data_IF_397443789789
#
_entry.id   IF_397443789789
#
_cell.length_a   1.000
_cell.length_b   1.000
_cell.length_c   1.000
_cell.angle_alpha   90.00
_cell.angle_beta   90.00
_cell.angle_gamma   90.00
#
_symmetry.space_group_name_H-M   'P 1'
#
loop_
_entity.id
_entity.type
_entity.pdbx_description
1 polymer ?
#
# COMPACT_ATOMS: atom_id res chain seq x y z
N UNK A 1 6.01 -20.99 80.63
CA UNK A 1 4.64 -19.96 80.54
C UNK A 1 5.27 -18.76 79.45
N UNK A 2 4.09 -18.24 78.40
CA UNK A 2 4.23 -17.28 77.58
C UNK A 2 5.13 -17.48 76.68
N UNK A 3 4.93 -16.72 75.23
CA UNK A 3 3.08 -16.82 74.27
C UNK A 3 3.80 -17.12 72.91
N UNK A 4 2.99 -17.39 72.38
CA UNK A 4 2.76 -17.84 70.97
C UNK A 4 2.42 -16.34 70.29
N UNK A 5 3.31 -16.04 68.90
CA UNK A 5 3.25 -14.83 67.76
C UNK A 5 2.32 -15.94 66.82
N UNK A 6 0.99 -15.11 66.67
CA UNK A 6 0.12 -15.49 65.75
C UNK A 6 0.86 -14.01 64.12
N UNK A 7 1.30 -14.91 63.62
CA UNK A 7 1.83 -13.83 62.30
C UNK A 7 -0.15 -14.28 61.16
N UNK A 8 -0.41 -13.16 61.88
CA UNK A 8 -1.84 -13.04 60.68
C UNK A 8 -1.81 -12.85 58.81
N UNK A 9 -2.05 -13.83 58.24
CA UNK A 9 -1.90 -13.76 56.52
C UNK A 9 -2.74 -12.88 55.92
N UNK A 10 -2.94 -11.58 55.82
CA UNK A 10 -3.93 -11.20 55.28
C UNK A 10 -3.80 -11.51 53.91
N UNK A 11 -4.37 -12.39 53.45
CA UNK A 11 -5.01 -12.62 52.40
C UNK A 11 -6.06 -11.44 51.52
N UNK A 12 -4.93 -10.55 50.39
CA UNK A 12 -5.45 -9.92 49.54
C UNK A 12 -5.80 -10.36 48.15
N UNK A 13 -7.14 -10.52 48.26
CA UNK A 13 -8.49 -10.72 47.05
C UNK A 13 -8.26 -9.78 46.44
N UNK A 14 -7.01 -10.35 45.86
CA UNK A 14 -6.94 -9.58 44.34
C UNK A 14 -8.46 -9.58 43.22
N UNK A 15 -9.22 -8.27 43.49
CA UNK A 15 -10.46 -8.25 42.83
C UNK A 15 -10.50 -8.28 41.66
N UNK A 16 -9.66 -9.82 40.24
CA UNK A 16 -10.17 -9.42 39.23
C UNK A 16 -11.47 -8.74 38.65
N UNK A 17 -11.76 -7.19 38.58
CA UNK A 17 -12.42 -6.94 37.67
C UNK A 17 -12.31 -7.36 36.13
N UNK A 18 -13.18 -8.57 35.84
CA UNK A 18 -13.43 -8.42 34.67
C UNK A 18 -13.58 -7.33 33.82
N UNK A 19 -12.03 -6.85 33.08
CA UNK A 19 -12.41 -6.20 31.92
C UNK A 19 -13.04 -6.20 30.65
N UNK A 20 -14.74 -5.84 31.02
CA UNK A 20 -15.45 -6.57 29.64
C UNK A 20 -14.65 -5.93 28.38
N UNK A 21 -13.68 -6.41 27.39
CA UNK A 21 -13.64 -6.23 26.21
C UNK A 21 -14.75 -6.21 26.03
N UNK A 22 -15.53 -5.20 25.71
CA UNK A 22 -16.11 -4.52 24.22
C UNK A 22 -15.64 -5.14 22.54
N UNK A 23 -16.26 -6.30 22.81
CA UNK A 23 -16.68 -6.85 21.49
C UNK A 23 -16.32 -5.78 20.17
N UNK A 24 -15.64 -5.01 19.78
CA UNK A 24 -15.98 -3.91 18.42
C UNK A 24 -16.30 -4.63 17.80
N UNK A 25 -17.40 -4.97 16.93
CA UNK A 25 -17.77 -5.60 15.94
C UNK A 25 -17.07 -4.89 14.79
N UNK A 26 -16.06 -5.27 14.16
CA UNK A 26 -15.52 -4.41 12.86
C UNK A 26 -16.69 -4.11 11.60
N UNK A 27 -16.62 -2.41 11.11
CA UNK A 27 -17.58 -1.99 10.46
C UNK A 27 -16.90 -1.84 9.05
N UNK A 28 -17.46 -2.00 8.15
CA UNK A 28 -16.07 -2.07 6.57
C UNK A 28 -16.61 -0.46 6.52
N UNK A 29 -15.38 -0.62 6.20
CA UNK A 29 -14.91 1.04 5.76
C UNK A 29 -15.48 1.59 4.82
N UNK A 30 -16.08 1.19 3.61
CA UNK A 30 -16.69 1.83 2.36
C UNK A 30 -18.42 1.98 2.87
N UNK A 31 -18.48 1.42 4.28
CA UNK A 31 -19.86 2.33 4.63
C UNK A 31 -19.53 3.18 5.71
N UNK A 32 -18.29 3.38 6.17
CA UNK A 32 -17.91 4.44 7.30
C UNK A 32 -18.50 6.09 6.83
N UNK A 33 -18.53 6.88 7.75
CA UNK A 33 -18.65 8.74 7.28
C UNK A 33 -16.70 9.08 6.94
N UNK A 34 -16.20 8.29 7.34
CA UNK A 34 -14.55 9.02 6.75
C UNK A 34 -14.90 8.43 5.23
N UNK A 35 -15.22 7.15 4.82
CA UNK A 35 -15.08 7.15 3.54
C UNK A 35 -16.10 8.24 2.06
N UNK A 36 -17.74 8.35 3.45
CA UNK A 36 -18.16 9.26 2.97
C UNK A 36 -17.74 10.77 2.28
N UNK A 37 -16.82 11.13 3.11
CA UNK A 37 -16.01 12.65 3.20
C UNK A 37 -15.09 12.21 2.18
N UNK A 38 -14.78 11.45 1.64
CA UNK A 38 -13.49 11.25 0.57
C UNK A 38 -14.01 10.00 -0.71
N UNK A 39 -15.39 9.64 -1.04
CA UNK A 39 -15.76 9.42 -1.87
C UNK A 39 -16.24 9.49 -3.56
N UNK A 40 -15.79 11.22 -3.21
CA UNK A 40 -16.04 11.64 -4.62
C UNK A 40 -14.45 11.61 -5.33
N UNK A 41 -13.68 11.79 -4.30
CA UNK A 41 -12.25 12.09 -4.86
C UNK A 41 -11.31 10.52 -5.05
N UNK A 42 -12.05 9.45 -4.08
CA UNK A 42 -11.52 8.01 -4.06
C UNK A 42 -11.58 7.81 -5.83
N UNK A 43 -10.73 6.87 -6.05
CA UNK A 43 -10.28 6.34 -6.98
C UNK A 43 -9.88 4.85 -7.17
N UNK A 44 -9.92 4.33 -5.94
CA UNK A 44 -9.44 2.78 -5.40
C UNK A 44 -8.93 2.32 -4.00
N UNK A 45 -9.68 1.60 -3.20
CA UNK A 45 -8.90 0.94 -2.35
C UNK A 45 -8.59 -0.68 -1.91
N UNK A 46 -7.85 -0.79 -1.17
CA UNK A 46 -7.46 -1.98 -0.38
C UNK A 46 -7.21 -1.93 0.67
N UNK A 47 -7.76 -3.15 1.63
CA UNK A 47 -7.90 -3.47 2.78
C UNK A 47 -6.31 -4.62 2.80
N UNK A 48 -5.84 -4.27 4.71
CA UNK A 48 -4.77 -4.41 5.14
C UNK A 48 -4.73 -4.11 6.67
N UNK A 49 -3.75 -5.14 7.56
CA UNK A 49 -3.82 -4.73 8.93
C UNK A 49 -2.49 -4.28 8.92
N UNK A 50 -2.13 -3.02 8.98
CA UNK A 50 -1.15 -2.42 8.78
C UNK A 50 -0.63 -1.76 10.75
N UNK A 51 -1.74 -2.57 11.46
CA UNK A 51 -1.79 -1.81 12.94
C UNK A 51 -1.19 -3.39 13.84
N UNK A 52 -1.17 -4.22 13.28
CA UNK A 52 -1.38 -5.66 13.86
C UNK A 52 -2.13 -5.86 14.75
N UNK A 53 -3.18 -4.88 15.00
CA UNK A 53 -4.28 -5.62 15.85
C UNK A 53 -5.40 -6.71 15.56
N UNK A 54 -5.31 -6.97 14.18
CA UNK A 54 -6.02 -8.14 13.35
C UNK A 54 -7.21 -7.77 12.62
N UNK A 55 -7.67 -6.19 12.64
CA UNK A 55 -8.44 -5.93 12.25
C UNK A 55 -8.30 -5.37 10.57
N UNK A 56 -8.16 -5.45 9.66
CA UNK A 56 -7.89 -4.64 8.78
C UNK A 56 -8.30 -3.33 8.56
N UNK A 57 -7.00 -2.44 8.37
CA UNK A 57 -7.02 -1.03 7.88
C UNK A 57 -7.53 -1.20 6.47
N UNK A 58 -7.59 0.54 6.17
CA UNK A 58 -8.11 0.64 4.65
C UNK A 58 -7.14 1.63 4.14
N UNK A 59 -6.63 1.22 2.92
CA UNK A 59 -5.57 1.97 1.82
C UNK A 59 -6.31 2.74 0.96
N UNK A 60 -7.07 4.16 0.87
CA UNK A 60 -7.67 4.63 -0.20
C UNK A 60 -6.85 5.46 -1.34
N UNK A 61 -6.59 5.38 -2.48
CA UNK A 61 -5.99 6.39 -3.41
C UNK A 61 -7.10 7.30 -3.84
N UNK A 62 -6.70 8.96 -3.23
CA UNK A 62 -7.44 9.74 -3.61
C UNK A 62 -6.78 10.80 -4.83
N UNK A 63 -7.57 11.64 -5.50
CA UNK A 63 -7.27 12.80 -5.96
C UNK A 63 -6.79 13.87 -5.12
N UNK A 64 -5.76 14.14 -5.60
CA UNK A 64 -5.07 15.44 -4.90
C UNK A 64 -3.98 16.22 -5.81
N UNK A 65 -4.39 17.41 -5.82
CA UNK A 65 -4.06 18.58 -6.75
C UNK A 65 -4.03 17.60 -8.27
N UNK A 66 -2.69 17.87 -9.18
CA UNK A 66 -1.82 17.34 -10.25
C UNK A 66 -1.34 15.59 -10.05
N UNK A 67 -2.30 14.88 -9.26
CA UNK A 67 -1.66 13.87 -8.72
C UNK A 67 -3.02 12.87 -7.67
N UNK A 68 -2.57 11.64 -7.31
CA UNK A 68 -3.29 10.94 -6.78
C UNK A 68 -2.57 11.12 -5.43
N UNK A 69 -2.70 10.95 -4.28
CA UNK A 69 -2.00 10.26 -2.67
C UNK A 69 -3.06 9.08 -2.48
N UNK A 70 -1.90 8.13 -1.26
CA UNK A 70 -2.44 7.05 -0.74
C UNK A 70 -3.01 7.68 0.79
N UNK A 71 -3.88 7.17 1.27
CA UNK A 71 -4.43 7.84 2.52
C UNK A 71 -5.20 6.59 3.22
N UNK A 72 -4.16 6.15 4.19
CA UNK A 72 -4.38 5.13 5.62
C UNK A 72 -5.91 5.65 6.53
N UNK A 73 -6.59 4.43 6.34
CA UNK A 73 -7.43 5.06 7.43
C UNK A 73 -7.48 3.92 8.39
N UNK A 74 -7.57 3.92 9.61
CA UNK A 74 -7.38 2.56 10.80
C UNK A 74 -9.06 2.62 11.75
N UNK A 75 -9.41 1.68 12.31
CA UNK A 75 -10.39 1.67 13.10
C UNK A 75 -10.21 1.65 14.28
N UNK A 76 -10.47 3.03 14.99
CA UNK A 76 -10.49 3.32 16.57
C UNK A 76 -11.44 3.07 17.52
N UNK A 77 -11.44 1.98 18.33
CA UNK A 77 -12.46 2.22 19.27
C UNK A 77 -13.04 3.40 19.78
N UNK A 78 -14.31 3.36 19.92
CA UNK A 78 -15.22 4.88 20.72
C UNK A 78 -16.37 4.19 21.10
N UNK A 79 -16.52 5.04 22.23
CA UNK A 79 -17.91 4.86 23.14
C UNK A 79 -18.93 4.58 22.35
N UNK A 80 -19.72 4.78 20.63
CA UNK A 80 -20.49 4.42 20.26
C UNK A 80 -20.32 3.04 19.30
N UNK A 81 -18.97 2.58 19.42
CA UNK A 81 -18.61 1.34 18.78
C UNK A 81 -17.44 1.82 17.74
N UNK A 82 -17.28 1.55 16.65
CA UNK A 82 -15.63 1.82 16.16
C UNK A 82 -15.91 2.59 15.47
N UNK A 83 -15.01 3.45 15.52
CA UNK A 83 -14.98 4.72 14.22
C UNK A 83 -13.43 4.66 13.62
N UNK A 84 -13.83 5.41 12.54
CA UNK A 84 -12.36 5.24 11.34
C UNK A 84 -12.17 6.59 11.04
N UNK A 85 -10.67 6.98 11.07
CA UNK A 85 -10.13 7.88 11.68
C UNK A 85 -8.82 8.12 10.55
N UNK A 86 -8.63 9.19 9.48
CA UNK A 86 -7.40 9.48 8.81
C UNK A 86 -6.49 8.94 9.83
N UNK A 87 -5.16 7.89 9.62
CA UNK A 87 -4.03 7.89 10.30
C UNK A 87 -2.88 8.68 9.46
N UNK A 88 -2.30 8.52 8.46
CA UNK A 88 -1.83 9.24 7.43
C UNK A 88 -1.87 9.61 5.85
N UNK A 89 -1.65 10.49 6.03
CA UNK A 89 -1.25 10.17 4.09
C UNK A 89 0.00 9.99 3.46
N UNK A 90 0.25 9.77 2.58
CA UNK A 90 1.36 9.46 1.33
C UNK A 90 1.75 10.87 0.47
N UNK A 91 2.64 10.96 0.09
CA UNK A 91 2.97 12.04 -1.06
C UNK A 91 2.18 12.00 -1.58
N UNK A 92 2.12 13.41 -2.88
CA UNK A 92 1.73 13.34 -4.21
C UNK A 92 2.31 12.42 -5.14
N UNK A 93 1.66 11.71 -6.01
CA UNK A 93 2.03 11.35 -7.42
C UNK A 93 1.16 11.73 -8.79
N UNK A 94 2.46 12.34 -9.49
CA UNK A 94 1.26 12.66 -10.28
C UNK A 94 1.02 12.26 -11.13
N UNK A 95 -0.01 12.60 -11.51
CA UNK A 95 -0.99 11.11 -12.71
C UNK A 95 -2.74 11.78 -12.12
N UNK A 96 -3.21 11.75 -13.05
CA UNK A 96 -4.84 12.31 -12.76
C UNK A 96 -5.77 11.03 -12.99
N UNK A 97 -5.23 9.80 -13.09
CA UNK A 97 -5.94 8.89 -13.55
C UNK A 97 -5.48 7.33 -12.41
N UNK A 98 -6.23 6.49 -11.99
CA UNK A 98 -5.04 5.19 -11.49
C UNK A 98 -5.20 4.15 -12.31
N UNK A 99 -4.25 3.83 -12.88
CA UNK A 99 -4.24 2.70 -13.45
C UNK A 99 -3.73 1.52 -13.03
N UNK A 100 -3.39 1.58 -11.71
CA UNK A 100 -2.95 0.38 -10.82
C UNK A 100 -2.88 0.65 -9.45
N UNK A 101 -3.35 -0.01 -8.31
CA UNK A 101 -3.98 -0.35 -7.36
C UNK A 101 -3.46 -1.99 -6.75
N UNK A 102 -1.95 -2.10 -6.03
CA UNK A 102 -2.28 -3.81 -5.90
C UNK A 102 -1.29 -3.85 -5.14
N UNK A 103 -1.40 -4.69 -3.61
CA UNK A 103 -0.07 -5.67 -3.13
C UNK A 103 0.85 -5.95 -3.96
N UNK A 104 2.05 -5.98 -3.55
CA UNK A 104 3.20 -6.61 -4.41
C UNK A 104 3.88 -7.24 -3.84
N UNK A 105 4.58 -8.59 -3.40
CA UNK A 105 5.36 -9.27 -2.54
C UNK A 105 7.03 -9.56 -3.42
N UNK A 106 7.69 -8.41 -3.14
CA UNK A 106 9.26 -9.13 -3.68
C UNK A 106 9.87 -9.33 -2.87
N UNK A 107 9.98 -10.63 -2.77
CA UNK A 107 10.81 -11.92 -1.43
C UNK A 107 9.57 -11.76 -0.48
N UNK A 108 10.54 -11.99 0.67
CA UNK A 108 9.84 -11.77 1.98
C UNK A 108 8.91 -10.25 2.42
N UNK A 109 8.89 -8.66 1.57
CA UNK A 109 8.75 -7.66 2.01
C UNK A 109 6.66 -7.77 0.88
N UNK A 110 5.79 -7.43 1.39
CA UNK A 110 5.11 -6.72 0.92
C UNK A 110 4.80 -5.16 0.68
N UNK A 111 4.71 -5.20 -0.50
CA UNK A 111 4.45 -3.71 -0.97
C UNK A 111 3.13 -2.98 -0.97
N UNK A 112 2.79 -1.83 -1.32
CA UNK A 112 1.71 -1.01 -2.39
C UNK A 112 1.89 -0.40 -3.35
N UNK A 113 2.07 -1.11 -4.75
CA UNK A 113 2.42 -1.02 -5.87
C UNK A 113 0.81 0.29 -6.17
N UNK A 114 1.36 1.67 -6.56
CA UNK A 114 0.36 2.95 -7.21
C UNK A 114 1.05 3.26 -8.77
N UNK A 115 0.02 3.01 -9.56
CA UNK A 115 0.55 3.88 -10.90
C UNK A 115 -0.80 4.55 -11.26
N UNK A 116 0.33 6.18 -12.01
CA UNK A 116 -0.91 6.87 -11.91
C UNK A 116 -0.33 7.25 -13.03
N UNK A 117 -1.48 7.47 -14.18
CA UNK A 117 -1.13 8.19 -15.83
C UNK A 117 -1.79 9.29 -15.49
N UNK A 118 -1.45 10.05 -16.43
CA UNK A 118 -2.24 11.46 -17.21
C UNK A 118 -1.75 11.57 -18.74
N UNK A 119 -2.87 12.58 -19.12
CA UNK A 119 -2.58 12.27 -20.03
C UNK A 119 -3.34 13.84 -21.05
N UNK A 120 -1.98 14.30 -21.62
CA UNK A 120 -2.64 15.46 -22.39
C UNK A 120 -2.06 15.69 -23.72
N UNK A 121 -2.18 16.57 -24.65
CA UNK A 121 -2.28 16.49 -26.41
C UNK A 121 -1.02 16.22 -26.33
N UNK A 122 0.31 16.80 -25.60
CA UNK A 122 1.62 16.69 -26.01
C UNK A 122 2.52 15.55 -25.26
N UNK A 123 2.53 15.25 -24.34
CA UNK A 123 2.92 14.04 -23.40
C UNK A 123 1.72 13.67 -22.64
N UNK A 124 2.29 12.34 -22.73
CA UNK A 124 1.79 11.16 -21.91
C UNK A 124 3.18 10.87 -20.79
N UNK A 125 2.45 11.17 -19.61
CA UNK A 125 3.16 10.76 -17.96
C UNK A 125 2.44 9.71 -17.97
N UNK A 126 3.18 8.42 -16.92
CA UNK A 126 2.80 7.90 -16.09
C UNK A 126 3.75 7.86 -14.88
N UNK A 127 3.07 7.57 -13.50
CA UNK A 127 4.12 7.59 -13.02
C UNK A 127 3.99 6.61 -11.52
N UNK A 128 4.93 6.04 -11.17
CA UNK A 128 4.64 4.94 -10.21
C UNK A 128 5.34 5.17 -8.41
N UNK A 129 4.38 4.71 -7.90
CA UNK A 129 5.38 4.49 -6.60
C UNK A 129 5.00 3.03 -4.96
N UNK A 130 5.94 3.19 -5.16
CA UNK A 130 5.93 2.17 -3.67
C UNK A 130 6.37 2.26 -2.76
N UNK A 131 5.22 1.77 -1.79
CA UNK A 131 4.88 1.94 0.09
C UNK A 131 4.85 0.20 0.49
N UNK A 132 5.81 0.27 1.55
CA UNK A 132 6.35 -0.35 2.41
C UNK A 132 4.63 -0.72 3.18
N UNK A 133 4.62 -2.01 3.07
CA UNK A 133 2.95 -2.59 4.14
C UNK A 133 2.89 -1.73 4.75
N UNK A 134 4.36 -1.77 5.86
CA UNK A 134 4.46 -1.91 7.32
C UNK A 134 4.18 0.37 7.00
N UNK A 135 4.43 0.77 6.43
CA UNK A 135 4.84 2.26 6.03
C UNK A 135 4.01 2.72 5.19
N UNK A 136 2.32 2.11 4.81
CA UNK A 136 1.43 2.68 4.02
C UNK A 136 2.09 4.00 3.23
N UNK A 137 2.45 5.22 4.32
CA UNK A 137 2.12 6.70 3.86
C UNK A 137 3.30 7.10 3.84
N UNK A 138 4.70 6.07 3.49
CA UNK A 138 6.00 6.79 3.04
C UNK A 138 6.28 6.18 2.05
N UNK A 139 6.74 6.88 0.96
CA UNK A 139 7.77 6.23 -0.18
C UNK A 139 9.02 5.81 -0.40
N UNK A 140 9.39 4.42 -0.54
CA UNK A 140 10.40 4.15 -0.86
C UNK A 140 11.13 4.30 -2.41
N UNK A 141 9.78 4.12 -3.27
CA UNK A 141 10.66 4.31 -4.37
C UNK A 141 9.09 5.54 -5.18
N UNK A 142 9.92 6.27 -5.84
CA UNK A 142 8.99 7.12 -7.10
C UNK A 142 9.94 7.09 -8.61
N UNK A 143 9.10 7.00 -9.54
CA UNK A 143 9.43 7.88 -10.55
C UNK A 143 8.26 7.73 -11.68
N UNK A 144 8.68 8.92 -12.57
CA UNK A 144 7.91 8.95 -13.48
C UNK A 144 8.41 9.06 -15.20
N UNK A 145 7.71 8.21 -15.61
CA UNK A 145 7.88 8.13 -17.26
C UNK A 145 7.17 9.40 -17.91
N UNK A 146 7.75 10.72 -19.04
CA UNK A 146 6.98 10.99 -19.52
C UNK A 146 7.35 10.54 -21.26
N UNK A 147 6.73 10.74 -22.23
CA UNK A 147 6.65 10.31 -23.51
C UNK A 147 6.11 11.31 -24.47
N UNK A 148 6.94 12.45 -25.21
CA UNK A 148 6.25 13.40 -26.02
C UNK A 148 5.40 12.61 -27.27
N UNK A 149 4.08 12.89 -27.43
CA UNK A 149 3.51 12.41 -28.99
C UNK A 149 4.43 12.80 -29.67
N UNK A 150 4.95 12.11 -30.64
CA UNK A 150 5.06 12.49 -31.98
C UNK A 150 3.41 12.92 -32.37
N UNK A 151 3.28 14.25 -33.39
CA UNK A 151 1.77 14.68 -33.36
C UNK A 151 1.71 13.17 -35.13
N UNK A 152 0.57 12.46 -34.77
CA UNK A 152 0.05 11.81 -35.54
C UNK A 152 0.03 10.47 -35.44
N UNK A 153 0.89 10.37 -34.23
CA UNK A 153 1.43 8.47 -34.10
C UNK A 153 0.58 8.56 -32.80
N UNK A 154 -0.37 7.38 -33.09
CA UNK A 154 -0.62 6.33 -31.51
C UNK A 154 0.37 5.87 -30.95
N UNK A 155 0.88 6.49 -29.78
CA UNK A 155 2.07 6.13 -28.99
C UNK A 155 1.07 5.87 -27.75
N UNK A 156 0.85 4.76 -27.20
CA UNK A 156 0.32 3.97 -25.86
C UNK A 156 1.33 3.94 -24.65
N UNK A 157 0.99 4.51 -23.76
CA UNK A 157 2.17 4.11 -22.67
C UNK A 157 1.87 2.54 -22.88
N UNK A 158 2.97 1.81 -22.72
CA UNK A 158 3.32 0.23 -22.28
C UNK A 158 2.56 -0.17 -21.45
N UNK A 159 1.94 -1.14 -21.34
CA UNK A 159 1.82 -2.32 -20.64
C UNK A 159 2.49 -2.05 -18.99
N UNK A 160 2.38 -1.59 -18.01
CA UNK A 160 2.92 -1.34 -16.90
C UNK A 160 4.11 -2.31 -16.82
N UNK A 161 5.22 -2.05 -16.27
CA UNK A 161 6.46 -3.48 -16.07
C UNK A 161 5.77 -4.43 -15.80
N UNK A 162 6.58 -5.61 -16.59
CA UNK A 162 6.29 -6.88 -16.60
C UNK A 162 6.55 -7.91 -15.29
N UNK A 163 6.86 -6.76 -14.08
CA UNK A 163 7.34 -6.88 -12.83
C UNK A 163 8.11 -5.61 -12.09
N UNK A 164 8.05 -5.83 -10.69
CA UNK A 164 8.83 -4.83 -9.82
C UNK A 164 9.85 -6.49 -9.37
N UNK A 165 10.77 -6.12 -9.20
CA UNK A 165 11.63 -7.38 -8.08
C UNK A 165 12.34 -6.53 -7.11
N UNK A 166 12.29 -6.65 -6.36
CA UNK A 166 12.96 -6.22 -5.02
C UNK A 166 14.04 -7.46 -4.51
N UNK A 167 15.47 -7.11 -5.29
CA UNK A 167 16.08 -8.10 -4.40
C UNK A 167 16.82 -8.18 -2.68
N UNK A 168 17.69 -8.77 -2.62
CA UNK A 168 18.29 -9.20 -1.41
C UNK A 168 18.90 -8.07 -0.43
N UNK A 169 19.02 -7.28 -1.90
CA UNK A 169 20.58 -6.21 -1.50
C UNK A 169 19.48 -4.89 -1.51
N UNK A 170 18.43 -4.27 -1.65
CA UNK A 170 17.40 -3.76 -1.09
C UNK A 170 17.27 -2.90 -2.91
N UNK A 171 18.07 -3.84 -4.14
CA UNK A 171 17.79 -2.78 -5.26
C UNK A 171 16.27 -3.32 -6.25
N UNK A 172 15.95 -2.06 -6.25
CA UNK A 172 14.23 -2.20 -7.20
C UNK A 172 14.94 -2.29 -8.29
N UNK A 173 14.61 -3.27 -9.70
CA UNK A 173 14.95 -3.84 -10.55
C UNK A 173 12.97 -3.57 -11.42
N UNK A 174 13.01 -3.01 -11.91
CA UNK A 174 12.20 -2.32 -12.83
C UNK A 174 12.05 -3.12 -14.05
N UNK A 175 11.01 -4.35 -14.40
CA UNK A 175 11.03 -5.25 -15.58
C UNK A 175 10.33 -4.26 -16.63
N UNK A 176 10.92 -3.53 -17.40
CA UNK A 176 10.56 -3.33 -18.70
C UNK A 176 9.29 -3.58 -19.52
N UNK A 177 9.91 -4.74 -20.17
CA UNK A 177 9.34 -5.86 -21.44
C UNK A 177 9.54 -6.94 -20.89
N UNK A 178 8.88 -8.05 -21.22
CA UNK A 178 9.15 -9.20 -21.67
C UNK A 178 9.58 -9.38 -22.97
N UNK A 179 10.83 -10.14 -23.82
CA UNK A 179 10.18 -10.87 -25.42
C UNK A 179 10.45 -11.92 -25.37
N UNK A 180 10.12 -11.97 -26.31
CA UNK A 180 10.39 -13.81 -26.97
C UNK A 180 11.57 -13.48 -27.85
N UNK A 181 12.42 -14.07 -27.93
CA UNK A 181 13.74 -14.28 -28.82
C UNK A 181 14.14 -15.64 -29.03
N UNK A 182 13.98 -15.78 -30.26
CA UNK A 182 14.58 -17.04 -30.74
C UNK A 182 15.91 -17.45 -30.89
N UNK A 183 16.59 -18.44 -30.12
CA UNK A 183 17.76 -18.30 -29.93
C UNK A 183 18.18 -19.47 -30.59
N UNK A 184 19.25 -18.88 -31.21
CA UNK A 184 19.60 -20.05 -32.27
C UNK A 184 19.98 -21.38 -31.70
N UNK A 185 19.31 -22.51 -32.16
CA UNK A 185 19.84 -23.86 -31.06
C UNK A 185 18.58 -24.69 -30.40
N UNK A 186 17.44 -23.70 -29.90
CA UNK A 186 16.48 -23.62 -29.16
C UNK A 186 15.14 -24.34 -30.23
N UNK A 187 14.22 -25.44 -29.77
CA UNK A 187 13.31 -26.16 -30.36
C UNK A 187 12.08 -24.63 -30.04
N UNK A 188 12.19 -23.52 -29.80
CA UNK A 188 11.31 -22.54 -29.67
C UNK A 188 11.67 -21.20 -29.70
N UNK A 189 10.97 -19.97 -29.44
CA UNK A 189 11.32 -18.97 -28.87
C UNK A 189 11.20 -19.15 -27.23
N UNK A 190 12.24 -18.26 -26.48
CA UNK A 190 12.92 -18.02 -25.11
C UNK A 190 12.48 -16.93 -25.22
N UNK A 191 11.46 -16.21 -24.26
CA UNK A 191 10.69 -15.45 -23.24
C UNK A 191 12.69 -14.77 -22.30
N UNK A 192 13.08 -13.34 -23.54
CA UNK A 192 14.14 -12.85 -22.47
C UNK A 192 13.79 -11.93 -22.21
N UNK A 193 13.97 -11.34 -20.82
CA UNK A 193 13.77 -10.24 -19.91
C UNK A 193 15.26 -8.79 -20.72
N UNK A 194 14.73 -8.51 -21.73
CA UNK A 194 15.85 -7.10 -22.49
C UNK A 194 16.11 -5.81 -21.79
N UNK A 195 15.44 -5.12 -20.63
CA UNK A 195 15.21 -4.08 -20.03
C UNK A 195 15.40 -4.79 -18.34
N UNK A 196 16.19 -4.28 -17.75
CA UNK A 196 16.22 -4.23 -16.27
C UNK A 196 16.67 -3.01 -15.40
N UNK A 197 16.11 -1.84 -15.36
CA UNK A 197 16.23 -0.80 -15.15
C UNK A 197 16.51 -0.72 -13.47
N UNK A 198 17.81 -0.81 -13.02
CA UNK A 198 18.33 -1.00 -11.55
C UNK A 198 18.38 0.59 -11.05
N UNK A 199 17.80 0.12 -9.76
CA UNK A 199 18.05 1.17 -8.82
C UNK A 199 18.40 0.32 -7.65
N UNK A 200 19.52 1.09 -6.78
CA UNK A 200 19.80 0.87 -5.40
C UNK A 200 18.95 1.75 -4.75
N UNK A 201 17.92 0.87 -3.01
CA UNK A 201 16.89 1.89 -2.11
C UNK A 201 17.86 2.16 -1.52
N UNK A 202 18.50 3.59 -1.26
CA UNK A 202 19.05 4.39 -0.10
C UNK A 202 18.55 4.38 1.11
#
# INVERSE_FOLDING_TARGET
MRPRNLRWLLLSVLATGCAQTVQVKPAPFARSEAFKAIRKDALGFLDHDFTGDGVPDAVVVVRSGPGVSARVFVQEPSEQGAVWSEACAGPVILGEELDILRWIEPGPRQLLLVVASSENPDILQQSYALFPANQPCTVIFQESLKLARPGYDVVSLGEVPGGVLVDESDRVHVIDKSRSVRLNGAAGEVEVLTAVRERVLD
#
